data_IF_666848868506
#
_entry.id   IF_666848868506
#
_cell.length_a   1.000
_cell.length_b   1.000
_cell.length_c   1.000
_cell.angle_alpha   90.00
_cell.angle_beta   90.00
_cell.angle_gamma   90.00
#
_symmetry.space_group_name_H-M   'P 1'
#
loop_
_entity.id
_entity.type
_entity.pdbx_description
1 polymer ?
#
# COMPACT_ATOMS: atom_id res chain seq x y z
N UNK A 1 -17.78 -25.86 -17.73
CA UNK A 1 -17.53 -24.95 -16.96
C UNK A 1 -19.03 -25.11 -16.38
N UNK A 2 -18.99 -25.39 -14.40
CA UNK A 2 -20.21 -24.77 -13.82
C UNK A 2 -20.51 -23.64 -13.59
N UNK A 3 -21.74 -23.39 -13.99
CA UNK A 3 -22.57 -22.11 -13.44
C UNK A 3 -21.93 -21.08 -12.97
N UNK A 4 -21.57 -22.18 -11.84
CA UNK A 4 -21.17 -20.79 -10.13
C UNK A 4 -19.96 -20.48 -10.70
N UNK A 5 -18.75 -21.45 -11.32
CA UNK A 5 -17.65 -20.49 -11.78
C UNK A 5 -17.67 -19.49 -12.95
N UNK A 6 -19.08 -19.37 -13.48
CA UNK A 6 -19.02 -18.38 -14.72
C UNK A 6 -19.57 -17.08 -13.60
N UNK A 7 -20.36 -17.14 -12.80
CA UNK A 7 -20.75 -15.95 -11.94
C UNK A 7 -19.32 -15.68 -11.01
N UNK A 8 -18.42 -16.69 -10.72
CA UNK A 8 -17.28 -15.77 -9.74
C UNK A 8 -16.66 -14.99 -10.66
N UNK A 9 -16.74 -15.25 -11.91
CA UNK A 9 -15.77 -14.42 -12.62
C UNK A 9 -16.76 -12.79 -13.08
N UNK A 10 -17.77 -12.82 -12.44
CA UNK A 10 -18.34 -11.34 -13.03
C UNK A 10 -17.69 -10.31 -11.97
N UNK A 11 -18.42 -8.87 -12.65
CA UNK A 11 -17.40 -7.67 -11.76
C UNK A 11 -18.97 -7.58 -10.54
N UNK A 12 -18.24 -6.85 -9.52
CA UNK A 12 -18.18 -7.04 -8.42
C UNK A 12 -20.18 -6.72 -7.88
N UNK A 13 -20.52 -5.45 -8.94
CA UNK A 13 -22.23 -5.26 -9.29
C UNK A 13 -22.73 -6.49 -9.38
N UNK A 14 -22.49 -7.45 -9.88
CA UNK A 14 -23.17 -8.90 -10.12
C UNK A 14 -22.97 -9.67 -9.45
N UNK A 15 -21.58 -9.65 -8.45
CA UNK A 15 -21.65 -10.34 -7.61
C UNK A 15 -22.36 -10.23 -5.93
N UNK A 16 -22.80 -8.99 -5.95
CA UNK A 16 -23.90 -8.39 -5.58
C UNK A 16 -25.24 -8.68 -5.13
N UNK A 17 -25.53 -9.06 -6.46
CA UNK A 17 -26.45 -9.75 -6.60
C UNK A 17 -26.94 -10.90 -7.21
N UNK A 18 -25.79 -11.89 -6.97
CA UNK A 18 -25.89 -13.10 -6.42
C UNK A 18 -25.69 -13.17 -5.00
N UNK A 19 -25.34 -12.29 -4.56
CA UNK A 19 -25.07 -12.17 -2.92
C UNK A 19 -26.35 -12.14 -2.49
N UNK A 20 -27.49 -11.18 -2.82
CA UNK A 20 -28.63 -11.44 -2.59
C UNK A 20 -29.62 -12.23 -2.33
N UNK A 21 -29.52 -13.26 -3.33
CA UNK A 21 -30.46 -14.27 -3.94
C UNK A 21 -29.88 -15.39 -2.52
N UNK A 22 -29.11 -15.43 -1.89
CA UNK A 22 -28.70 -16.49 -0.50
C UNK A 22 -28.55 -16.23 0.59
N UNK A 23 -29.36 -16.53 1.30
CA UNK A 23 -29.75 -16.11 2.56
C UNK A 23 -29.80 -17.40 3.81
N UNK A 24 -30.28 -17.31 4.84
CA UNK A 24 -30.01 -18.38 6.01
C UNK A 24 -30.93 -19.27 5.79
N UNK A 25 -31.97 -19.50 4.79
CA UNK A 25 -33.13 -20.46 4.30
C UNK A 25 -31.70 -21.39 3.21
N UNK A 26 -31.50 -20.87 2.44
CA UNK A 26 -31.17 -21.39 1.26
C UNK A 26 -29.07 -20.89 1.53
N UNK A 27 -27.92 -21.27 2.37
CA UNK A 27 -26.93 -20.39 2.46
C UNK A 27 -26.05 -20.74 0.81
N UNK A 28 -25.03 -20.03 0.69
CA UNK A 28 -24.30 -19.60 -0.27
C UNK A 28 -23.70 -20.83 -0.49
N UNK A 29 -22.78 -21.64 1.03
CA UNK A 29 -22.27 -22.33 0.86
C UNK A 29 -22.18 -24.00 0.57
N UNK A 30 -23.43 -24.02 0.34
CA UNK A 30 -24.21 -25.47 -0.06
C UNK A 30 -24.15 -24.75 -1.42
N UNK A 31 -24.68 -23.98 -2.03
CA UNK A 31 -24.19 -23.48 -3.64
C UNK A 31 -23.25 -23.73 -4.03
N UNK A 32 -21.86 -23.43 -3.51
CA UNK A 32 -20.58 -23.45 -3.88
C UNK A 32 -20.25 -24.83 -3.83
N UNK A 33 -20.06 -25.16 -2.31
CA UNK A 33 -19.44 -26.84 -2.09
C UNK A 33 -20.22 -27.58 -3.09
N UNK A 34 -21.36 -27.62 -3.74
CA UNK A 34 -22.21 -28.72 -4.07
C UNK A 34 -22.68 -28.11 -5.55
N UNK A 35 -22.28 -27.10 -6.26
CA UNK A 35 -22.34 -26.57 -7.49
C UNK A 35 -22.81 -27.75 -8.35
N UNK A 36 -21.67 -28.41 -8.63
CA UNK A 36 -21.49 -29.76 -9.42
C UNK A 36 -22.68 -30.65 -9.50
N UNK A 37 -22.96 -30.93 -8.57
CA UNK A 37 -24.10 -31.51 -7.81
C UNK A 37 -25.53 -31.03 -8.21
N UNK A 38 -25.29 -29.41 -7.63
CA UNK A 38 -27.06 -28.96 -7.77
C UNK A 38 -27.56 -28.81 -9.22
N UNK A 39 -26.27 -28.53 -10.07
CA UNK A 39 -26.41 -28.31 -11.51
C UNK A 39 -26.36 -29.13 -12.57
N UNK A 40 -26.24 -30.42 -12.11
CA UNK A 40 -26.64 -31.62 -12.35
C UNK A 40 -28.50 -31.96 -12.44
N UNK A 41 -29.70 -31.75 -11.51
CA UNK A 41 -30.27 -32.14 -11.69
C UNK A 41 -31.62 -31.06 -12.04
N UNK A 42 -32.59 -31.45 -12.58
CA UNK A 42 -33.74 -30.57 -13.09
C UNK A 42 -34.67 -30.31 -11.72
N UNK A 43 -34.61 -29.38 -11.17
CA UNK A 43 -34.94 -29.13 -10.21
C UNK A 43 -36.21 -28.25 -10.37
N UNK A 44 -36.58 -27.96 -11.17
CA UNK A 44 -37.92 -27.54 -12.39
C UNK A 44 -39.21 -28.61 -12.12
N UNK A 45 -38.97 -29.86 -12.76
CA UNK A 45 -39.23 -30.99 -12.06
C UNK A 45 -39.42 -31.67 -11.20
N UNK A 46 -38.34 -31.18 -9.98
CA UNK A 46 -38.32 -31.77 -8.66
C UNK A 46 -39.28 -30.96 -8.28
N UNK A 47 -39.56 -29.58 -8.35
CA UNK A 47 -40.37 -28.65 -7.66
C UNK A 47 -42.13 -29.22 -7.65
N UNK A 48 -42.29 -29.61 -9.04
CA UNK A 48 -43.53 -30.40 -9.16
C UNK A 48 -43.91 -31.87 -8.44
N UNK A 49 -43.11 -32.04 -8.15
CA UNK A 49 -42.90 -33.65 -7.68
C UNK A 49 -42.87 -34.21 -6.04
N UNK A 50 -43.23 -34.44 -5.34
CA UNK A 50 -43.55 -34.54 -4.13
C UNK A 50 -42.79 -35.36 -2.87
N UNK A 51 -42.67 -36.88 -4.17
CA UNK A 51 -42.14 -37.67 -3.77
C UNK A 51 -40.15 -37.28 -4.27
N UNK A 52 -40.09 -36.96 -5.64
CA UNK A 52 -38.78 -36.78 -6.48
C UNK A 52 -38.25 -35.94 -5.21
N UNK A 53 -39.20 -34.92 -4.83
CA UNK A 53 -38.20 -33.57 -4.06
C UNK A 53 -37.48 -33.98 -2.37
N UNK A 54 -38.33 -35.34 -2.10
CA UNK A 54 -38.27 -36.20 -0.99
C UNK A 54 -36.77 -36.88 -0.73
N UNK A 55 -37.22 -37.31 -2.21
CA UNK A 55 -35.47 -38.05 -2.44
C UNK A 55 -34.32 -37.20 -2.28
N UNK A 56 -34.35 -36.16 -3.34
CA UNK A 56 -33.29 -35.03 -3.85
C UNK A 56 -33.08 -34.49 -2.79
N UNK A 57 -33.98 -34.38 -1.76
CA UNK A 57 -33.30 -33.60 -0.37
C UNK A 57 -32.59 -34.68 0.31
N UNK A 58 -32.99 -35.47 1.17
CA UNK A 58 -32.36 -36.57 1.21
C UNK A 58 -30.68 -36.69 0.56
N UNK A 59 -30.64 -36.88 -0.46
CA UNK A 59 -30.01 -37.12 -1.34
C UNK A 59 -28.95 -35.76 -1.33
N UNK A 60 -29.66 -34.68 -0.79
CA UNK A 60 -28.65 -33.15 -0.61
C UNK A 60 -28.05 -33.49 0.68
N UNK A 61 -28.48 -34.04 1.73
CA UNK A 61 -27.97 -34.53 2.90
C UNK A 61 -26.96 -35.10 3.15
N UNK A 62 -27.15 -36.55 2.41
CA UNK A 62 -25.86 -37.06 1.89
C UNK A 62 -24.63 -36.20 1.02
N UNK A 63 -24.83 -35.54 0.60
CA UNK A 63 -23.57 -34.93 0.06
C UNK A 63 -23.26 -34.26 0.97
N UNK A 64 -23.62 -33.53 1.87
CA UNK A 64 -23.13 -32.66 3.13
C UNK A 64 -22.72 -33.54 4.08
N UNK A 65 -22.77 -34.98 3.87
CA UNK A 65 -22.34 -35.39 5.00
C UNK A 65 -20.64 -36.51 4.39
N UNK A 66 -20.44 -36.20 2.86
CA UNK A 66 -19.85 -36.20 2.50
C UNK A 66 -18.97 -35.24 1.79
N UNK A 67 -19.27 -33.73 1.93
CA UNK A 67 -18.11 -32.75 1.91
C UNK A 67 -17.87 -32.60 3.45
N UNK A 68 -18.50 -33.06 4.14
CA UNK A 68 -17.92 -33.13 5.83
C UNK A 68 -16.85 -33.96 6.27
N UNK A 69 -17.12 -34.94 5.49
CA UNK A 69 -16.12 -36.06 5.88
C UNK A 69 -14.45 -35.25 5.00
N UNK A 70 -15.03 -34.84 3.52
CA UNK A 70 -13.48 -34.13 3.08
C UNK A 70 -13.14 -33.14 3.85
N UNK A 71 -13.42 -32.25 4.92
CA UNK A 71 -13.51 -31.29 5.73
C UNK A 71 -12.47 -31.73 6.79
N UNK A 72 -13.10 -32.80 7.29
CA UNK A 72 -12.34 -33.79 8.28
C UNK A 72 -11.05 -34.50 7.61
N UNK A 73 -11.04 -34.24 6.70
CA UNK A 73 -9.40 -34.94 5.72
C UNK A 73 -8.62 -33.83 5.88
N UNK A 74 -9.27 -32.55 5.57
CA UNK A 74 -8.32 -31.34 5.46
C UNK A 74 -8.02 -30.67 7.09
N UNK A 75 -8.15 -31.37 7.92
CA UNK A 75 -8.43 -30.95 9.57
C UNK A 75 -9.04 -29.59 9.40
N UNK A 76 -10.16 -28.75 8.36
CA UNK A 76 -10.39 -27.61 8.91
C UNK A 76 -11.55 -27.70 9.69
N UNK A 77 -11.68 -27.38 10.61
CA UNK A 77 -12.31 -27.43 11.86
C UNK A 77 -13.32 -26.44 11.60
N UNK A 78 -13.45 -25.24 11.21
CA UNK A 78 -14.19 -24.04 11.11
C UNK A 78 -15.34 -24.59 9.89
N UNK A 79 -14.60 -24.86 8.67
CA UNK A 79 -15.62 -25.99 7.72
C UNK A 79 -16.85 -26.80 8.13
N UNK A 80 -15.77 -27.52 8.66
CA UNK A 80 -16.86 -28.80 9.56
C UNK A 80 -17.62 -28.52 10.72
N UNK A 81 -17.40 -27.46 11.24
CA UNK A 81 -18.56 -26.80 11.78
C UNK A 81 -19.45 -26.05 11.34
N UNK A 82 -19.21 -25.25 10.09
CA UNK A 82 -19.98 -24.81 9.14
C UNK A 82 -21.27 -25.67 8.91
N UNK A 83 -20.78 -26.37 7.93
CA UNK A 83 -21.68 -27.69 7.19
C UNK A 83 -22.30 -28.49 8.23
N UNK A 84 -22.12 -28.66 9.13
CA UNK A 84 -22.85 -29.57 10.32
C UNK A 84 -23.79 -28.75 10.63
N UNK A 85 -23.45 -27.37 10.88
CA UNK A 85 -24.34 -26.38 11.40
C UNK A 85 -25.72 -26.34 10.22
N UNK A 86 -24.95 -26.05 8.85
CA UNK A 86 -25.73 -26.22 7.42
C UNK A 86 -27.18 -27.17 7.71
N UNK A 87 -26.69 -28.31 7.67
CA UNK A 87 -26.99 -29.62 7.68
C UNK A 87 -28.30 -29.58 8.42
N UNK A 88 -28.17 -28.95 9.91
CA UNK A 88 -29.26 -28.78 10.81
C UNK A 88 -29.88 -28.34 10.43
N UNK A 89 -29.83 -26.94 9.78
CA UNK A 89 -30.71 -26.20 9.60
C UNK A 89 -31.77 -26.41 8.20
N UNK A 90 -31.26 -27.18 7.63
CA UNK A 90 -31.64 -27.63 6.05
C UNK A 90 -32.61 -28.46 6.85
N UNK A 91 -32.38 -29.80 7.71
CA UNK A 91 -32.96 -30.48 8.39
C UNK A 91 -34.57 -29.55 8.57
N UNK A 92 -34.11 -29.17 9.53
CA UNK A 92 -35.15 -28.21 10.59
C UNK A 92 -36.24 -27.65 9.87
N UNK A 93 -35.60 -26.86 8.43
CA UNK A 93 -36.34 -25.96 7.59
C UNK A 93 -37.52 -26.42 6.61
N UNK A 94 -36.65 -27.37 6.04
CA UNK A 94 -37.37 -28.12 4.55
C UNK A 94 -37.49 -29.88 4.71
N UNK A 95 -37.51 -30.51 6.10
CA UNK A 95 -37.33 -32.01 6.13
C UNK A 95 -39.30 -31.77 5.79
N UNK A 96 -40.33 -30.86 6.37
CA UNK A 96 -41.72 -31.46 6.44
C UNK A 96 -41.88 -30.65 4.67
N UNK A 97 -41.38 -29.64 4.20
CA UNK A 97 -41.96 -29.52 3.05
C UNK A 97 -40.35 -29.01 2.14
N UNK A 98 -40.01 -30.36 1.41
CA UNK A 98 -38.92 -30.97 0.50
C UNK A 98 -39.14 -30.36 -1.07
N UNK A 99 -40.81 -29.86 -1.35
CA UNK A 99 -40.83 -29.12 -2.44
C UNK A 99 -40.91 -27.37 -2.20
N UNK A 100 -40.22 -27.05 -1.15
CA UNK A 100 -39.92 -25.94 -1.31
C UNK A 100 -38.86 -25.29 -1.46
N UNK A 101 -37.79 -26.42 -0.63
CA UNK A 101 -36.50 -25.99 -1.29
C UNK A 101 -36.07 -26.20 -2.16
N UNK A 102 -36.82 -26.97 -2.87
CA UNK A 102 -36.30 -27.63 -4.89
C UNK A 102 -36.75 -26.12 -5.67
N UNK A 103 -37.87 -25.26 -5.22
CA UNK A 103 -38.33 -23.85 -5.61
C UNK A 103 -37.24 -23.02 -5.39
N UNK A 104 -36.54 -23.25 -4.22
CA UNK A 104 -35.54 -21.95 -3.80
C UNK A 104 -34.59 -22.20 -4.80
N UNK A 105 -34.27 -23.84 -5.24
CA UNK A 105 -33.27 -23.80 -5.59
C UNK A 105 -33.24 -23.35 -7.35
N UNK A 106 -34.17 -23.94 -7.35
CA UNK A 106 -34.54 -23.72 -9.31
C UNK A 106 -34.82 -22.24 -9.35
N UNK A 107 -35.24 -21.66 -8.33
CA UNK A 107 -35.28 -19.88 -8.56
C UNK A 107 -33.98 -19.25 -8.49
N UNK A 108 -33.42 -19.40 -8.02
CA UNK A 108 -31.97 -19.41 -7.45
C UNK A 108 -31.00 -19.48 -9.15
N UNK A 109 -31.42 -21.03 -9.21
CA UNK A 109 -30.48 -21.26 -10.25
C UNK A 109 -31.00 -20.25 -11.73
N UNK A 110 -32.19 -20.14 -11.70
CA UNK A 110 -32.74 -19.47 -12.83
C UNK A 110 -32.14 -17.90 -12.70
N UNK A 111 -32.17 -17.27 -11.75
CA UNK A 111 -31.83 -15.78 -11.70
C UNK A 111 -30.17 -15.63 -11.76
N UNK A 112 -29.66 -16.64 -11.55
CA UNK A 112 -28.15 -16.51 -11.72
C UNK A 112 -27.83 -16.66 -13.01
N UNK A 113 -28.93 -17.81 -13.83
CA UNK A 113 -28.82 -17.13 -15.81
C UNK A 113 -29.07 -15.85 -16.14
N UNK A 114 -30.22 -14.94 -15.14
CA UNK A 114 -30.66 -14.13 -15.77
C UNK A 114 -29.31 -13.05 -15.48
N UNK A 115 -28.77 -13.03 -14.63
CA UNK A 115 -27.53 -12.16 -14.06
C UNK A 115 -25.87 -12.33 -14.98
N UNK A 116 -25.98 -13.51 -15.56
CA UNK A 116 -25.26 -13.71 -16.75
C UNK A 116 -25.44 -13.14 -18.15
N UNK A 117 -26.59 -13.39 -18.30
CA UNK A 117 -27.54 -13.12 -19.10
C UNK A 117 -27.10 -11.60 -19.49
N UNK A 118 -27.49 -10.86 -18.50
CA UNK A 118 -27.01 -9.00 -18.34
C UNK A 118 -25.92 -9.07 -18.54
N UNK A 119 -25.22 -9.65 -18.43
CA UNK A 119 -23.19 -8.94 -18.07
C UNK A 119 -22.85 -9.08 -19.09
N UNK A 120 -23.02 -10.44 -19.73
CA UNK A 120 -22.74 -10.55 -21.09
C UNK A 120 -23.22 -9.34 -22.06
N UNK A 121 -24.49 -8.78 -21.96
CA UNK A 121 -24.93 -7.87 -22.73
C UNK A 121 -24.66 -6.01 -22.83
N UNK A 122 -23.84 -6.22 -21.41
CA UNK A 122 -23.35 -4.59 -21.01
C UNK A 122 -21.43 -4.57 -21.15
N UNK A 123 -20.79 -5.80 -21.43
CA UNK A 123 -19.25 -6.09 -21.42
C UNK A 123 -18.99 -5.60 -23.07
N UNK A 124 -19.95 -5.11 -23.86
CA UNK A 124 -19.69 -4.43 -25.23
C UNK A 124 -19.51 -3.16 -25.14
N UNK A 125 -19.92 -2.18 -24.08
CA UNK A 125 -19.19 -0.59 -24.09
C UNK A 125 -18.76 -0.07 -23.05
N UNK A 126 -18.24 -1.21 -21.99
CA UNK A 126 -16.89 -0.35 -20.94
C UNK A 126 -15.95 -1.32 -21.00
N UNK A 127 -15.64 -2.20 -21.75
CA UNK A 127 -14.22 -2.75 -21.32
C UNK A 127 -12.91 -1.46 -21.69
N UNK A 128 -13.09 -0.49 -22.46
CA UNK A 128 -12.36 0.49 -22.58
C UNK A 128 -11.66 1.48 -21.04
N UNK A 129 -12.20 1.45 -20.48
CA UNK A 129 -12.14 2.46 -18.99
C UNK A 129 -11.71 1.97 -18.38
N UNK A 130 -12.12 0.63 -17.60
CA UNK A 130 -11.76 0.07 -16.27
C UNK A 130 -10.41 -0.70 -17.05
N UNK A 131 -10.27 -1.37 -17.86
CA UNK A 131 -8.78 -1.37 -18.52
C UNK A 131 -7.82 -0.54 -18.33
N UNK A 132 -7.90 0.43 -18.88
CA UNK A 132 -7.53 1.89 -18.96
C UNK A 132 -6.51 2.20 -17.35
N UNK A 133 -7.17 2.51 -16.46
CA UNK A 133 -6.79 2.52 -14.92
C UNK A 133 -5.83 1.23 -14.49
N UNK A 134 -6.55 0.19 -14.68
CA UNK A 134 -5.11 -1.01 -14.12
C UNK A 134 -4.77 -0.94 -15.20
N UNK A 135 -4.27 -0.89 -16.42
CA UNK A 135 -2.91 -0.47 -17.10
C UNK A 135 -2.02 0.58 -16.32
N UNK A 136 -2.82 1.60 -16.69
CA UNK A 136 -1.43 2.93 -15.64
C UNK A 136 -0.70 2.76 -14.91
N UNK A 137 -1.60 2.03 -13.70
CA UNK A 137 -0.97 1.45 -12.26
C UNK A 137 0.05 0.45 -12.27
N UNK A 138 -0.62 -0.53 -13.60
CA UNK A 138 0.65 -1.70 -13.72
C UNK A 138 1.71 -1.03 -14.62
N UNK A 139 1.94 0.23 -14.85
CA UNK A 139 2.99 0.99 -15.68
C UNK A 139 3.91 1.12 -14.27
N UNK A 140 3.31 1.99 -13.09
CA UNK A 140 3.82 2.32 -12.05
C UNK A 140 4.47 1.17 -11.38
N UNK A 141 4.07 0.50 -11.20
CA UNK A 141 4.63 -0.98 -10.57
C UNK A 141 5.72 -1.48 -11.09
N UNK A 142 5.72 -1.53 -12.70
CA UNK A 142 6.97 -2.10 -13.47
C UNK A 142 8.16 -0.85 -13.08
N UNK A 143 7.55 0.45 -13.68
CA UNK A 143 9.04 1.63 -13.07
C UNK A 143 9.34 1.04 -11.60
N UNK A 144 8.36 1.24 -10.54
CA UNK A 144 9.58 1.46 -9.41
C UNK A 144 9.68 -0.25 -9.46
N UNK A 145 9.45 -1.19 -10.08
CA UNK A 145 10.58 -2.60 -9.59
C UNK A 145 11.78 -2.63 -10.31
N UNK A 146 11.73 -2.15 -11.95
CA UNK A 146 13.03 -1.29 -12.83
C UNK A 146 13.78 -0.83 -11.84
N UNK A 147 13.76 0.50 -11.20
CA UNK A 147 14.03 0.86 -10.54
C UNK A 147 14.69 -0.27 -9.28
N UNK A 148 14.34 -0.81 -8.10
CA UNK A 148 14.69 -1.73 -7.84
C UNK A 148 15.81 -2.52 -7.76
N UNK A 149 15.21 -2.96 -9.48
CA UNK A 149 16.59 -3.88 -10.40
C UNK A 149 17.68 -3.04 -10.93
N UNK A 150 17.52 -1.90 -10.54
CA UNK A 150 18.50 -1.14 -11.52
C UNK A 150 19.58 -0.93 -10.15
N UNK A 151 19.16 -0.31 -8.83
CA UNK A 151 19.94 -0.51 -7.56
C UNK A 151 20.45 -1.32 -6.97
N UNK A 152 20.11 -2.69 -7.09
CA UNK A 152 20.61 -3.70 -7.15
C UNK A 152 21.61 -4.15 -7.94
N UNK A 153 21.98 -3.69 -9.04
CA UNK A 153 22.68 -4.08 -10.22
C UNK A 153 24.03 -2.88 -9.88
N UNK A 154 23.62 -1.66 -9.58
CA UNK A 154 24.49 -1.05 -9.01
C UNK A 154 25.21 -1.22 -7.67
N UNK A 155 24.39 -2.06 -6.90
CA UNK A 155 25.30 -2.73 -5.68
C UNK A 155 26.50 -3.33 -6.07
N UNK A 156 25.97 -4.81 -6.92
CA UNK A 156 26.86 -5.73 -7.80
C UNK A 156 28.47 -4.93 -8.31
N UNK A 157 27.58 -4.00 -9.10
CA UNK A 157 28.82 -3.45 -9.83
C UNK A 157 29.54 -2.31 -8.81
N UNK A 158 29.46 -1.87 -7.25
CA UNK A 158 29.97 -1.40 -6.14
C UNK A 158 31.32 -2.48 -5.92
N UNK A 159 30.53 -3.50 -6.22
CA UNK A 159 31.15 -4.79 -4.76
C UNK A 159 32.25 -5.01 -5.68
N UNK A 160 32.06 -5.21 -7.35
CA UNK A 160 32.50 -5.44 -8.24
C UNK A 160 34.19 -4.56 -8.46
N UNK A 161 33.56 -3.05 -8.32
CA UNK A 161 34.81 -2.60 -8.78
C UNK A 161 35.58 -2.41 -7.01
N UNK A 162 35.08 -2.84 -5.91
CA UNK A 162 36.01 -2.40 -4.93
C UNK A 162 36.71 -3.84 -4.71
N UNK A 163 36.25 -5.07 -5.42
CA UNK A 163 37.31 -6.31 -5.47
C UNK A 163 38.45 -6.05 -6.20
N UNK A 164 38.09 -4.91 -7.84
CA UNK A 164 38.60 -4.99 -8.54
C UNK A 164 40.26 -4.14 -8.07
N UNK A 165 39.68 -3.09 -7.00
CA UNK A 165 40.31 -2.18 -6.62
C UNK A 165 41.42 -2.21 -5.45
N UNK A 166 40.72 -3.44 -4.88
CA UNK A 166 41.53 -4.32 -3.93
C UNK A 166 42.42 -5.09 -4.57
N UNK A 167 42.54 -5.89 -5.44
CA UNK A 167 43.51 -7.03 -6.10
C UNK A 167 44.60 -5.86 -7.11
N UNK A 168 43.96 -4.26 -7.34
CA UNK A 168 45.34 -3.77 -7.82
C UNK A 168 45.84 -3.32 -6.79
N UNK A 169 45.65 -2.39 -5.70
CA UNK A 169 46.40 -2.20 -4.46
C UNK A 169 47.09 -3.57 -4.21
N UNK A 170 46.85 -4.65 -3.87
CA UNK A 170 47.69 -5.98 -3.53
C UNK A 170 48.28 -5.86 -4.69
N UNK A 171 48.64 -6.02 -6.02
CA UNK A 171 49.57 -6.06 -7.23
C UNK A 171 50.65 -5.23 -6.91
N UNK A 172 49.99 -3.74 -7.20
CA UNK A 172 50.99 -2.92 -6.45
C UNK A 172 52.01 -2.87 -5.83
N UNK A 173 51.14 -3.01 -4.80
CA UNK A 173 52.34 -3.17 -3.48
C UNK A 173 52.95 -4.19 -3.53
N UNK A 174 52.68 -5.53 -4.17
CA UNK A 174 53.55 -6.84 -4.46
C UNK A 174 54.90 -6.44 -5.44
N UNK A 175 54.14 -5.62 -6.66
CA UNK A 175 55.42 -5.19 -7.37
C UNK A 175 56.68 -4.44 -7.00
N UNK A 176 56.02 -3.33 -6.21
CA UNK A 176 56.91 -2.36 -5.27
C UNK A 176 57.74 -2.93 -4.40
N UNK A 177 57.18 -4.05 -3.45
CA UNK A 177 57.95 -4.73 -2.59
C UNK A 177 59.34 -5.48 -3.35
N UNK A 178 58.74 -6.04 -4.49
CA UNK A 178 59.72 -6.96 -5.38
C UNK A 178 60.67 -6.52 -6.16
N UNK A 179 60.35 -4.69 -6.24
CA UNK A 179 61.84 -4.28 -7.04
C UNK A 179 62.82 -4.07 -5.77
N UNK A 180 62.73 -3.88 -4.81
CA UNK A 180 63.51 -3.49 -3.91
C UNK A 180 64.46 -4.89 -3.67
N UNK A 181 64.35 -6.25 -4.02
CA UNK A 181 64.67 -7.43 -3.53
C UNK A 181 66.18 -7.34 -4.21
N UNK A 182 67.13 -8.38 -3.20
CA UNK A 182 68.37 -8.88 -3.70
C UNK A 182 68.48 -9.98 -4.70
N UNK A 183 67.48 -10.49 -5.10
CA UNK A 183 67.29 -11.76 -5.93
C UNK A 183 65.90 -11.44 -6.46
N UNK A 184 65.61 -9.79 -6.98
CA UNK A 184 64.46 -9.31 -7.76
C UNK A 184 63.88 -9.97 -9.13
N UNK A 185 62.45 -9.80 -10.13
CA UNK A 185 62.15 -10.51 -10.92
C UNK A 185 63.61 -9.48 -11.83
N UNK A 186 63.29 -10.66 -12.90
CA UNK A 186 64.15 -10.17 -14.35
C UNK A 186 63.29 -8.97 -15.01
N UNK A 187 64.21 -8.23 -15.66
CA UNK A 187 63.56 -6.67 -16.79
C UNK A 187 62.35 -7.02 -17.61
N UNK A 188 62.59 -8.25 -18.00
CA UNK A 188 60.62 -8.46 -18.55
C UNK A 188 59.97 -9.43 -18.16
N UNK A 189 60.12 -9.68 -16.57
CA UNK A 189 58.70 -10.00 -15.96
C UNK A 189 58.48 -8.52 -15.01
N UNK A 190 59.51 -7.92 -15.01
CA UNK A 190 58.96 -6.61 -14.17
C UNK A 190 58.68 -5.24 -15.26
N UNK A 191 58.40 -5.22 -16.74
CA UNK A 191 57.65 -4.87 -17.71
C UNK A 191 56.57 -5.45 -17.91
N UNK A 192 56.39 -6.86 -17.85
CA UNK A 192 55.02 -7.21 -17.65
C UNK A 192 54.11 -7.13 -16.91
N UNK A 193 54.61 -7.00 -15.56
CA UNK A 193 53.52 -6.90 -14.41
C UNK A 193 53.42 -5.22 -14.52
N UNK A 194 54.23 -4.44 -14.89
CA UNK A 194 54.10 -3.66 -14.95
C UNK A 194 52.83 -2.77 -15.92
N UNK A 195 52.57 -3.56 -17.13
CA UNK A 195 51.61 -3.28 -18.35
C UNK A 195 50.46 -4.02 -17.72
N UNK A 196 50.29 -5.19 -16.99
CA UNK A 196 49.28 -5.71 -16.42
C UNK A 196 48.91 -4.93 -15.14
N UNK A 197 49.89 -3.94 -13.98
CA UNK A 197 48.85 -2.85 -13.50
C UNK A 197 48.34 -1.44 -14.54
N UNK A 198 48.92 -1.44 -15.67
CA UNK A 198 48.25 -0.42 -16.68
C UNK A 198 47.11 -1.01 -17.11
N UNK A 199 46.81 -1.68 -16.79
CA UNK A 199 45.40 -2.47 -17.38
C UNK A 199 44.54 -2.34 -16.49
N UNK A 200 44.94 -2.95 -15.23
CA UNK A 200 44.27 -2.62 -14.04
C UNK A 200 43.63 -1.49 -13.70
N UNK A 201 44.16 -0.53 -14.29
CA UNK A 201 43.85 1.00 -14.26
C UNK A 201 43.47 1.46 -14.80
N UNK A 202 43.24 0.88 -15.94
CA UNK A 202 42.22 1.15 -17.35
C UNK A 202 40.56 0.47 -16.68
N UNK A 203 40.69 -0.81 -16.35
CA UNK A 203 39.66 -1.59 -16.36
C UNK A 203 38.72 -0.76 -14.77
N UNK A 204 39.87 -0.42 -14.37
CA UNK A 204 39.08 0.71 -12.92
C UNK A 204 38.43 1.93 -13.13
N UNK A 205 39.07 2.74 -14.33
CA UNK A 205 38.91 4.10 -14.79
C UNK A 205 37.17 3.56 -15.39
N UNK A 206 37.14 2.83 -16.24
CA UNK A 206 36.06 2.25 -17.23
C UNK A 206 34.85 2.01 -15.69
N UNK A 207 35.15 1.25 -15.02
CA UNK A 207 34.53 0.66 -14.02
C UNK A 207 33.90 1.74 -13.27
N UNK A 208 34.60 2.29 -12.73
CA UNK A 208 34.30 4.00 -12.19
C UNK A 208 33.14 4.35 -13.15
N UNK A 209 33.29 4.48 -13.59
CA UNK A 209 32.39 5.54 -15.10
C UNK A 209 31.33 4.73 -15.10
N UNK A 210 31.25 3.74 -15.05
CA UNK A 210 29.78 2.91 -15.37
C UNK A 210 28.88 3.07 -14.16
N UNK A 211 29.50 3.03 -12.87
CA UNK A 211 29.06 2.97 -11.61
C UNK A 211 28.47 4.34 -11.44
N UNK A 212 29.42 5.20 -11.73
CA UNK A 212 28.48 6.51 -11.97
C UNK A 212 27.55 6.81 -12.81
N UNK A 213 27.95 6.45 -13.71
CA UNK A 213 26.14 6.32 -14.41
C UNK A 213 25.16 5.85 -13.96
N UNK A 214 25.33 4.32 -13.69
CA UNK A 214 24.30 3.95 -13.45
C UNK A 214 23.82 3.99 -11.86
N UNK A 215 24.77 4.46 -11.31
CA UNK A 215 23.83 5.56 -9.85
C UNK A 215 23.28 7.05 -10.47
N UNK A 216 23.49 7.68 -11.27
CA UNK A 216 23.10 8.74 -11.74
C UNK A 216 21.16 8.27 -12.76
N UNK A 217 21.54 7.32 -13.58
CA UNK A 217 20.35 6.52 -13.94
C UNK A 217 19.42 6.11 -13.06
N UNK A 218 19.66 5.64 -11.68
CA UNK A 218 19.29 5.09 -10.91
C UNK A 218 18.24 6.49 -10.12
N UNK A 219 18.88 7.25 -10.18
CA UNK A 219 18.29 8.94 -9.35
C UNK A 219 17.21 9.24 -10.73
N UNK A 220 17.80 9.25 -11.80
CA UNK A 220 16.45 9.61 -12.88
C UNK A 220 15.67 9.16 -12.76
N UNK A 221 14.73 7.45 -12.88
CA UNK A 221 14.35 6.60 -12.59
C UNK A 221 13.06 7.18 -11.21
N UNK A 222 14.52 7.25 -10.47
CA UNK A 222 13.57 7.45 -8.92
C UNK A 222 13.23 8.99 -8.83
N UNK A 223 13.28 10.08 -9.69
CA UNK A 223 12.96 11.34 -9.57
C UNK A 223 11.58 11.14 -10.61
N UNK A 224 11.60 10.18 -11.50
CA UNK A 224 10.02 10.02 -12.19
C UNK A 224 9.23 9.06 -11.76
N UNK A 225 9.53 8.41 -11.08
CA UNK A 225 8.60 7.77 -10.23
C UNK A 225 8.19 8.49 -9.26
N UNK A 226 8.71 9.08 -8.13
CA UNK A 226 8.05 10.47 -7.57
C UNK A 226 7.41 11.21 -7.81
N UNK A 227 7.77 11.67 -8.97
CA UNK A 227 6.60 12.76 -9.84
C UNK A 227 5.36 12.12 -9.96
N UNK A 228 5.33 10.97 -10.74
CA UNK A 228 3.83 9.71 -10.31
C UNK A 228 3.27 10.32 -9.15
N UNK A 229 4.02 9.78 -8.51
CA UNK A 229 3.54 9.46 -7.25
C UNK A 229 2.78 11.31 -6.56
N UNK A 230 3.49 11.65 -6.37
CA UNK A 230 3.36 12.90 -5.59
C UNK A 230 2.11 13.77 -6.66
N UNK A 231 2.76 14.10 -8.14
CA UNK A 231 1.80 14.74 -8.40
C UNK A 231 0.13 14.33 -8.98
N UNK A 232 -0.28 12.60 -9.17
CA UNK A 232 -0.96 12.06 -9.83
C UNK A 232 -1.59 10.94 -9.03
N UNK A 233 -0.74 9.88 -8.36
CA UNK A 233 -1.34 9.26 -7.29
C UNK A 233 -1.96 9.17 -5.83
N UNK A 234 -0.92 10.24 -5.29
CA UNK A 234 -1.41 10.80 -4.29
C UNK A 234 -2.85 11.54 -4.19
N UNK A 235 -2.82 13.03 -4.59
CA UNK A 235 -3.75 13.76 -4.86
C UNK A 235 -5.23 12.93 -5.27
N UNK A 236 -5.17 11.74 -6.10
CA UNK A 236 -6.33 11.34 -6.58
C UNK A 236 -6.26 10.35 -5.57
N UNK A 237 -5.86 9.72 -4.86
CA UNK A 237 -5.97 9.18 -3.26
C UNK A 237 -6.72 9.83 -2.53
N UNK A 238 -6.34 11.18 -1.92
CA UNK A 238 -7.07 12.18 -1.21
C UNK A 238 -7.96 12.49 -2.06
N UNK A 239 -8.53 12.90 -3.22
CA UNK A 239 -9.68 13.18 -3.78
C UNK A 239 -10.80 11.55 -3.79
N UNK A 240 -9.85 10.50 -3.77
CA UNK A 240 -11.22 9.53 -3.56
C UNK A 240 -11.54 9.14 -2.07
N UNK A 241 -10.61 9.24 -1.04
CA UNK A 241 -10.56 9.97 0.37
C UNK A 241 -11.94 10.67 0.34
N UNK A 242 -12.10 11.75 -0.17
CA UNK A 242 -12.69 13.05 -0.04
C UNK A 242 -14.23 12.66 -0.16
N UNK A 243 -14.25 11.66 -1.56
CA UNK A 243 -15.64 11.49 -1.98
C UNK A 243 -16.23 10.18 -1.04
N UNK A 244 -15.25 9.24 -0.45
CA UNK A 244 -15.46 8.55 0.60
C UNK A 244 -16.35 8.87 1.80
N UNK A 245 -15.93 9.91 2.23
CA UNK A 245 -16.26 10.64 3.20
C UNK A 245 -17.65 11.38 3.41
N UNK A 246 -17.66 11.78 1.76
CA UNK A 246 -19.24 11.91 1.31
C UNK A 246 -20.68 10.97 1.27
N UNK A 247 -20.28 9.52 1.53
CA UNK A 247 -20.69 8.50 1.22
C UNK A 247 -20.34 7.97 -0.62
N UNK A 248 -19.46 8.24 -1.11
CA UNK A 248 -19.14 7.62 -2.14
C UNK A 248 -18.58 6.36 -2.21
N UNK A 249 -17.81 5.47 -3.53
CA UNK A 249 -17.20 4.34 -2.88
C UNK A 249 -16.56 4.11 -1.84
N UNK A 250 -16.05 3.37 -1.19
CA UNK A 250 -15.40 2.48 -0.23
C UNK A 250 -13.82 2.84 -0.83
N UNK A 251 -13.00 3.75 -0.56
CA UNK A 251 -11.88 4.24 -0.28
C UNK A 251 -10.48 2.82 -0.69
N UNK A 252 -9.93 3.28 -1.69
CA UNK A 252 -9.10 1.91 -1.73
C UNK A 252 -7.91 2.10 -0.26
N UNK A 253 -7.48 0.97 -0.30
CA UNK A 253 -6.32 0.81 1.40
C UNK A 253 -4.78 1.89 0.78
N UNK A 254 -4.37 2.13 1.73
CA UNK A 254 -3.08 3.03 1.58
C UNK A 254 -1.77 2.30 1.60
N UNK A 255 -2.03 0.68 0.95
CA UNK A 255 -1.12 0.08 0.85
C UNK A 255 -0.29 -0.37 -0.21
N UNK A 256 -0.66 0.22 -1.38
CA UNK A 256 0.29 0.13 -2.23
C UNK A 256 0.51 1.40 -2.87
N UNK A 257 0.01 2.71 -2.30
CA UNK A 257 0.82 3.64 -2.07
C UNK A 257 2.21 3.62 -1.25
N UNK A 258 1.79 3.18 -0.02
CA UNK A 258 3.06 2.75 0.50
C UNK A 258 4.35 2.06 -0.04
N UNK A 259 3.50 0.68 -0.49
CA UNK A 259 4.57 0.43 -1.08
C UNK A 259 5.30 0.54 -2.41
N UNK A 260 5.16 1.87 -2.80
CA UNK A 260 5.63 2.73 -4.05
C UNK A 260 6.28 3.73 -3.30
N UNK A 261 5.72 4.31 -2.18
CA UNK A 261 6.94 5.58 -1.61
C UNK A 261 7.70 5.24 -0.42
N UNK A 262 7.42 3.58 0.06
CA UNK A 262 8.57 2.69 0.54
C UNK A 262 9.53 2.33 0.09
N UNK A 263 9.18 1.97 -1.67
CA UNK A 263 10.52 1.52 -2.35
C UNK A 263 11.39 2.59 -2.79
N UNK A 264 10.94 3.59 -3.42
CA UNK A 264 11.15 4.58 -3.47
C UNK A 264 12.26 5.44 -2.52
N UNK A 265 11.72 5.56 -1.40
CA UNK A 265 12.53 5.71 0.18
C UNK A 265 13.71 4.93 0.47
N UNK A 266 13.47 3.76 0.41
CA UNK A 266 14.22 2.43 0.32
C UNK A 266 15.84 2.29 -0.74
N UNK A 267 15.06 2.82 -2.38
CA UNK A 267 16.40 2.60 -3.27
C UNK A 267 16.86 4.14 -2.97
N UNK A 268 16.46 5.41 -2.99
CA UNK A 268 16.96 6.24 -2.19
C UNK A 268 18.27 6.60 -1.17
N UNK A 269 17.93 5.76 0.32
CA UNK A 269 19.07 5.48 1.04
C UNK A 269 19.68 4.59 0.66
N UNK A 270 19.67 3.26 -0.03
CA UNK A 270 21.01 2.30 -1.14
C UNK A 270 21.85 3.54 -1.52
N UNK A 271 20.85 4.16 -2.46
CA UNK A 271 21.96 4.97 -3.57
C UNK A 271 23.01 5.51 -2.79
N UNK A 272 22.53 6.58 -1.78
CA UNK A 272 23.11 7.47 -0.62
C UNK A 272 24.09 6.55 -0.01
N UNK A 273 24.16 5.29 0.90
CA UNK A 273 24.70 4.32 1.21
C UNK A 273 26.23 3.78 0.34
N UNK A 274 25.73 3.32 -1.18
CA UNK A 274 26.66 3.46 -2.49
C UNK A 274 27.35 4.29 -2.47
N UNK A 275 27.08 5.52 -2.64
CA UNK A 275 27.93 6.69 -2.63
C UNK A 275 29.13 7.09 -1.61
N UNK A 276 28.30 6.82 -0.67
CA UNK A 276 29.59 6.92 0.69
C UNK A 276 30.63 5.20 0.39
N UNK A 277 29.95 4.38 0.06
CA UNK A 277 31.30 3.20 -0.35
C UNK A 277 32.00 3.58 -1.42
N UNK A 278 31.22 4.32 -2.66
CA UNK A 278 32.41 5.04 -3.54
C UNK A 278 33.36 6.25 -2.73
N UNK A 279 32.89 7.33 -1.51
CA UNK A 279 33.65 7.83 -1.32
C UNK A 279 34.84 7.02 -0.63
N UNK A 280 34.72 6.05 0.11
CA UNK A 280 36.01 5.17 0.81
C UNK A 280 36.57 5.00 -0.34
N UNK A 281 36.24 4.14 -1.36
CA UNK A 281 37.15 4.02 -2.53
C UNK A 281 37.73 5.00 -3.42
N UNK A 282 37.43 6.10 -3.37
CA UNK A 282 38.08 7.37 -3.28
C UNK A 282 39.20 7.56 -2.45
N UNK A 283 39.24 7.55 -1.60
CA UNK A 283 40.35 7.89 -0.47
C UNK A 283 41.30 7.21 -0.43
N UNK A 284 40.99 5.39 -1.24
CA UNK A 284 42.25 4.95 -1.24
C UNK A 284 42.76 5.13 -2.19
N UNK A 285 41.90 5.36 -3.59
CA UNK A 285 42.25 5.42 -4.43
C UNK A 285 41.67 6.30 -6.14
N UNK A 286 42.66 7.85 -5.99
CA UNK A 286 41.98 8.73 -6.74
C UNK A 286 43.38 9.10 -8.02
N UNK A 287 42.45 9.87 -8.95
CA UNK A 287 43.46 10.39 -10.63
C UNK A 287 42.83 11.21 -10.76
N UNK A 288 43.41 12.30 -11.78
CA UNK A 288 43.12 12.88 -12.22
C UNK A 288 42.24 13.02 -13.49
N UNK A 289 40.60 13.72 -13.46
CA UNK A 289 39.51 13.31 -13.80
C UNK A 289 38.53 11.78 -13.43
N UNK A 290 39.30 12.14 -11.69
CA UNK A 290 38.39 10.19 -11.43
C UNK A 290 36.79 10.87 -11.56
N UNK A 291 36.30 9.83 -12.26
CA UNK A 291 34.41 10.52 -12.39
C UNK A 291 33.60 10.43 -11.02
N UNK A 292 34.27 9.56 -9.72
CA UNK A 292 34.09 9.69 -8.37
C UNK A 292 33.74 10.77 -7.92
N UNK A 293 34.99 11.50 -8.05
CA UNK A 293 35.55 13.21 -7.38
C UNK A 293 34.63 14.07 -8.04
N UNK A 294 34.79 13.88 -9.34
CA UNK A 294 33.98 14.93 -10.21
C UNK A 294 32.10 15.03 -9.88
N UNK A 295 31.51 13.75 -9.82
CA UNK A 295 30.03 13.49 -9.58
C UNK A 295 29.42 13.37 -8.01
N UNK A 296 30.16 13.23 -6.89
CA UNK A 296 30.15 12.65 -5.69
C UNK A 296 28.98 13.68 -5.80
N UNK A 297 29.45 15.04 -5.07
CA UNK A 297 28.34 16.33 -4.76
C UNK A 297 27.39 16.41 -5.37
N UNK A 298 27.10 16.16 -6.56
CA UNK A 298 26.36 16.26 -7.48
C UNK A 298 25.27 15.16 -6.89
N UNK A 299 26.33 14.25 -7.41
CA UNK A 299 24.68 13.13 -6.86
C UNK A 299 24.13 12.63 -5.70
N UNK A 300 24.99 13.49 -4.44
CA UNK A 300 24.76 12.95 -3.11
C UNK A 300 23.45 14.14 -2.90
N UNK A 301 23.99 15.69 -3.37
CA UNK A 301 22.78 16.84 -3.57
C UNK A 301 21.66 16.30 -4.19
N UNK A 302 21.30 15.14 -5.17
CA UNK A 302 20.24 14.93 -6.01
C UNK A 302 19.25 14.06 -5.08
N UNK A 303 20.37 12.82 -4.38
CA UNK A 303 19.87 11.95 -3.52
C UNK A 303 19.19 12.51 -2.35
N UNK A 304 19.86 13.41 -1.76
CA UNK A 304 19.35 14.16 -0.74
C UNK A 304 17.65 14.76 -0.86
N UNK A 305 17.70 15.69 -1.83
CA UNK A 305 17.00 16.23 -2.34
C UNK A 305 15.27 15.23 -2.82
N UNK A 306 15.87 14.42 -3.09
CA UNK A 306 14.86 13.30 -3.81
C UNK A 306 14.60 12.72 -2.68
N UNK A 307 15.19 12.47 -1.67
CA UNK A 307 14.67 11.50 -0.61
C UNK A 307 14.13 12.77 0.88
N UNK A 308 14.31 13.84 0.52
CA UNK A 308 13.49 14.97 1.67
C UNK A 308 11.44 15.10 0.65
N UNK A 309 11.85 15.00 -0.64
CA UNK A 309 10.76 15.43 -1.16
C UNK A 309 10.06 14.44 -0.92
N UNK A 310 10.14 13.08 -1.24
CA UNK A 310 9.07 11.79 -0.55
C UNK A 310 8.91 12.00 0.79
N UNK A 311 9.66 12.33 1.71
CA UNK A 311 9.16 11.84 3.04
C UNK A 311 8.39 13.40 3.44
N UNK A 312 8.50 14.47 3.12
CA UNK A 312 7.68 15.93 3.08
C UNK A 312 6.13 15.42 2.68
N UNK A 313 5.82 14.55 1.74
CA UNK A 313 4.98 14.24 0.98
C UNK A 313 3.79 13.13 1.68
N UNK A 314 4.76 12.09 2.64
CA UNK A 314 4.72 11.19 3.16
C UNK A 314 3.65 11.04 3.94
N UNK A 315 3.41 12.20 4.98
CA UNK A 315 2.57 12.18 5.83
C UNK A 315 0.93 12.90 5.33
N UNK A 316 0.28 11.63 5.92
CA UNK A 316 -1.01 11.79 5.33
C UNK A 316 -2.06 11.71 6.83
N UNK A 317 -3.45 12.07 6.64
CA UNK A 317 -4.48 11.70 7.26
C UNK A 317 -4.74 10.76 7.19
N UNK A 318 -4.74 9.26 7.18
CA UNK A 318 -5.53 8.00 7.07
C UNK A 318 -6.63 7.98 7.18
N UNK A 319 -7.51 8.24 8.17
CA UNK A 319 -8.72 8.17 8.70
C UNK A 319 -9.24 10.05 9.07
N UNK A 320 -9.90 10.72 8.91
CA UNK A 320 -10.79 11.81 8.43
C UNK A 320 -11.19 12.06 10.16
N UNK A 321 -11.00 13.03 10.85
CA UNK A 321 -11.84 13.47 12.11
C UNK A 321 -13.48 12.87 12.16
N UNK A 322 -13.42 12.22 12.95
CA UNK A 322 -14.45 11.06 13.30
C UNK A 322 -15.10 11.31 14.89
N UNK A 323 -16.35 11.41 14.39
CA UNK A 323 -17.08 10.84 16.43
C UNK A 323 -17.46 9.31 16.60
N UNK A 324 -16.83 8.70 16.91
CA UNK A 324 -17.09 7.23 17.35
C UNK A 324 -18.44 6.79 17.22
N UNK A 325 -19.66 7.80 17.98
CA UNK A 325 -20.75 8.18 18.36
C UNK A 325 -21.61 8.56 16.86
N UNK A 326 -20.84 8.71 16.55
CA UNK A 326 -21.51 9.25 14.98
C UNK A 326 -20.99 9.36 13.60
N UNK A 327 -20.46 7.58 13.17
CA UNK A 327 -20.25 7.05 12.58
C UNK A 327 -19.95 7.11 10.94
N UNK A 328 -21.24 7.63 10.78
CA UNK A 328 -21.67 7.95 9.36
C UNK A 328 -21.75 9.78 9.10
N UNK A 329 -21.06 10.61 10.18
CA UNK A 329 -20.96 12.01 9.83
C UNK A 329 -19.56 12.15 10.23
N UNK A 330 -18.32 11.81 8.96
CA UNK A 330 -16.94 12.08 9.12
C UNK A 330 -17.04 13.94 9.40
N UNK A 331 -16.05 14.32 9.55
CA UNK A 331 -16.03 15.91 9.41
C UNK A 331 -16.71 16.50 10.22
N UNK A 332 -17.89 16.17 11.01
CA UNK A 332 -18.62 16.84 11.91
C UNK A 332 -18.33 16.59 13.01
N UNK A 333 -17.92 17.77 13.77
CA UNK A 333 -17.38 17.54 15.45
C UNK A 333 -18.17 18.29 16.12
N UNK A 334 -19.26 17.38 17.25
CA UNK A 334 -19.83 18.51 18.42
C UNK A 334 -18.31 18.50 19.71
N UNK A 335 -18.34 19.73 19.75
CA UNK A 335 -17.94 20.40 20.96
C UNK A 335 -18.17 19.29 22.33
N UNK A 336 -17.33 18.96 23.03
CA UNK A 336 -17.27 18.49 24.16
C UNK A 336 -17.37 16.82 23.86
N UNK A 337 -17.98 16.66 23.00
CA UNK A 337 -17.42 14.83 22.35
C UNK A 337 -16.17 14.39 21.96
N UNK A 338 -15.68 13.23 22.10
CA UNK A 338 -14.94 12.66 21.73
C UNK A 338 -14.99 12.63 20.35
N UNK A 339 -13.54 12.57 19.20
CA UNK A 339 -13.56 12.36 17.99
C UNK A 339 -11.95 11.90 17.93
N UNK A 340 -11.80 11.02 16.70
CA UNK A 340 -10.88 10.09 16.53
C UNK A 340 -10.16 10.85 15.10
N UNK A 341 -8.51 10.70 15.00
CA UNK A 341 -8.35 10.98 13.88
C UNK A 341 -7.07 10.04 13.75
N UNK A 342 -6.74 9.18 12.28
CA UNK A 342 -5.31 8.62 12.34
C UNK A 342 -4.11 8.97 11.20
N UNK A 343 -3.48 9.08 11.65
CA UNK A 343 -2.05 9.92 10.65
C UNK A 343 -1.23 8.26 10.55
N UNK A 344 -1.12 7.88 8.91
CA UNK A 344 -0.15 6.93 8.49
C UNK A 344 1.07 8.11 7.78
N UNK A 345 2.06 7.40 7.99
CA UNK A 345 3.41 7.25 6.96
C UNK A 345 3.24 6.92 6.21
N UNK A 346 3.21 7.43 4.85
CA UNK A 346 3.28 6.24 3.31
C UNK A 346 5.07 5.37 3.47
N UNK A 347 5.81 6.27 4.03
CA UNK A 347 7.54 5.54 3.86
C UNK A 347 7.34 4.47 5.12
N UNK A 348 7.46 3.31 4.78
CA UNK A 348 7.83 2.50 6.16
C UNK A 348 9.03 2.28 6.29
N UNK A 349 9.88 2.88 7.06
CA UNK A 349 10.69 2.59 7.43
C UNK A 349 11.44 1.99 8.66
N UNK A 350 11.79 1.00 9.19
CA UNK A 350 11.92 0.58 10.81
C UNK A 350 12.69 1.72 11.29
N UNK A 351 13.77 2.71 11.04
CA UNK A 351 14.42 3.33 11.34
C UNK A 351 13.55 5.01 11.77
N UNK A 352 12.61 5.03 11.36
CA UNK A 352 11.53 6.19 11.84
C UNK A 352 10.41 5.32 13.07
N UNK A 353 9.94 4.18 13.42
CA UNK A 353 9.66 3.60 14.43
C UNK A 353 9.37 4.50 15.67
N UNK A 354 8.88 4.66 16.16
CA UNK A 354 8.70 5.73 17.81
C UNK A 354 9.81 7.40 17.41
N UNK A 355 9.99 7.39 16.17
CA UNK A 355 10.82 8.73 15.70
C UNK A 355 10.29 9.85 16.15
N UNK A 356 9.30 9.85 14.95
CA UNK A 356 7.76 10.82 14.58
C UNK A 356 7.15 10.73 15.45
N UNK A 357 6.90 12.20 16.22
CA UNK A 357 6.16 12.52 17.72
C UNK A 357 5.14 13.74 16.82
N UNK A 358 3.89 13.51 16.58
CA UNK A 358 3.17 14.18 15.91
C UNK A 358 2.28 14.79 16.91
N UNK A 359 2.32 16.42 16.41
CA UNK A 359 1.41 17.00 17.42
C UNK A 359 -0.05 17.89 16.43
N UNK A 360 -1.27 17.55 17.05
CA UNK A 360 -2.30 18.04 16.64
C UNK A 360 -2.76 19.64 17.54
N UNK A 361 -3.00 20.62 15.91
CA UNK A 361 -3.22 21.90 15.81
C UNK A 361 -4.69 21.80 15.48
N UNK A 362 -5.29 22.77 16.17
CA UNK A 362 -6.72 23.54 15.41
C UNK A 362 -6.32 24.56 15.12
N UNK A 363 -6.84 25.28 13.43
CA UNK A 363 -6.46 26.42 13.18
C UNK A 363 -5.60 26.92 13.02
N UNK A 364 -4.32 26.07 12.69
CA UNK A 364 -3.16 26.80 12.49
C UNK A 364 -2.84 27.14 11.19
N UNK A 365 -2.38 28.50 10.72
CA UNK A 365 -2.38 29.71 9.79
C UNK A 365 -3.53 29.97 9.47
N UNK A 366 -5.10 29.62 10.18
CA UNK A 366 -6.01 30.21 9.68
C UNK A 366 -6.29 31.99 9.93
N UNK A 367 -6.28 32.59 9.12
CA UNK A 367 -6.36 34.34 8.88
C UNK A 367 -7.63 34.83 9.74
N UNK A 368 -7.30 35.57 10.66
CA UNK A 368 -8.56 35.82 11.41
C UNK A 368 -9.23 36.65 11.16
N UNK A 369 -10.53 35.59 10.71
CA UNK A 369 -11.41 36.62 10.08
C UNK A 369 -12.48 37.25 11.33
N UNK A 370 -13.13 38.22 11.06
CA UNK A 370 -13.90 38.96 12.85
C UNK A 370 -15.10 38.25 12.16
N UNK A 371 -15.66 37.60 13.48
CA UNK A 371 -16.77 37.15 13.64
C UNK A 371 -16.56 35.29 13.66
N UNK A 372 -14.93 35.02 13.39
CA UNK A 372 -14.84 33.34 13.55
C UNK A 372 -14.02 32.65 15.21
N UNK A 373 -14.91 31.94 14.99
CA UNK A 373 -15.26 31.16 16.28
C UNK A 373 -13.68 30.39 16.56
N UNK A 374 -13.19 30.48 17.54
CA UNK A 374 -11.75 29.66 17.77
C UNK A 374 -12.06 28.84 19.07
N UNK A 375 -11.45 27.35 18.70
CA UNK A 375 -11.53 25.80 19.43
C UNK A 375 -10.71 25.56 20.11
N UNK A 376 -9.96 25.09 21.46
CA UNK A 376 -8.81 24.25 21.86
C UNK A 376 -8.98 23.12 21.60
N UNK A 377 -8.76 22.25 21.15
CA UNK A 377 -7.85 21.08 21.57
C UNK A 377 -7.74 19.92 22.70
N UNK A 378 -9.03 19.79 23.53
CA UNK A 378 -8.66 18.95 24.56
C UNK A 378 -7.99 17.67 24.36
N UNK A 379 -7.64 16.91 25.22
CA UNK A 379 -7.15 15.10 25.12
C UNK A 379 -5.53 15.12 25.39
N UNK A 380 -5.32 13.82 25.03
CA UNK A 380 -3.99 13.62 24.23
C UNK A 380 -3.47 14.43 22.76
N UNK A 381 -3.22 15.52 22.75
CA UNK A 381 -3.21 16.15 21.34
C UNK A 381 -1.60 16.29 20.79
N UNK A 382 -0.60 15.36 21.22
CA UNK A 382 0.39 14.39 21.08
C UNK A 382 0.38 13.40 20.87
N UNK A 383 1.25 12.28 19.32
CA UNK A 383 0.96 11.14 19.40
C UNK A 383 2.10 10.44 18.63
N UNK A 384 3.40 9.63 19.24
CA UNK A 384 4.08 9.21 18.40
C UNK A 384 3.79 7.84 17.71
N UNK A 385 4.13 7.80 16.40
CA UNK A 385 4.10 6.93 15.54
C UNK A 385 4.94 5.80 15.76
N UNK A 386 3.94 4.46 15.94
CA UNK A 386 4.32 3.40 15.89
C UNK A 386 4.25 2.02 14.47
N UNK A 387 4.66 0.81 14.36
CA UNK A 387 4.39 0.03 13.73
C UNK A 387 3.44 -0.64 14.27
N UNK A 388 2.16 -0.85 13.52
CA UNK A 388 0.97 -1.60 14.12
C UNK A 388 1.40 -3.02 13.35
N UNK A 389 0.85 -3.94 13.96
CA UNK A 389 1.22 -5.60 14.41
C UNK A 389 0.03 -6.01 13.26
N UNK A 390 -1.07 -5.48 12.55
CA UNK A 390 -1.76 -6.05 11.68
C UNK A 390 -1.20 -5.68 9.97
N UNK A 391 -0.78 -4.59 10.23
CA UNK A 391 -0.43 -4.06 8.28
C UNK A 391 0.97 -4.10 8.30
N UNK A 392 1.45 -4.13 9.67
CA UNK A 392 3.20 -3.33 9.59
C UNK A 392 2.94 -1.44 9.01
N UNK A 393 2.06 -0.78 9.45
CA UNK A 393 2.03 0.58 8.80
C UNK A 393 2.48 1.50 9.93
N UNK A 394 3.49 2.56 9.55
CA UNK A 394 3.64 3.41 10.40
C UNK A 394 2.63 4.16 10.72
N UNK A 395 1.86 4.13 11.97
CA UNK A 395 0.83 5.16 12.11
C UNK A 395 0.70 5.97 13.51
N UNK A 396 -0.27 7.06 13.68
CA UNK A 396 -0.60 7.41 15.08
C UNK A 396 -1.80 8.34 14.94
N UNK A 397 -2.42 6.73 16.03
CA UNK A 397 -4.25 6.91 15.86
C UNK A 397 -4.34 7.97 17.32
N UNK A 398 -5.12 9.16 17.52
CA UNK A 398 -5.62 9.92 18.37
C UNK A 398 -7.05 9.71 18.45
N UNK A 399 -7.36 9.48 19.49
CA UNK A 399 -8.60 8.35 20.43
C UNK A 399 -9.19 9.41 21.15
N UNK A 400 -8.50 10.56 22.01
CA UNK A 400 -9.26 10.82 22.93
C UNK A 400 -9.45 12.51 22.67
N UNK A 401 -9.85 13.09 21.21
CA UNK A 401 -9.16 14.48 21.55
C UNK A 401 -11.00 15.09 21.16
N UNK A 402 -10.92 16.23 21.59
CA UNK A 402 -12.14 16.58 22.05
C UNK A 402 -12.07 18.47 21.61
N UNK A 403 -13.09 19.13 21.18
CA UNK A 403 -13.34 20.59 20.96
C UNK A 403 -13.81 21.02 21.95
N UNK A 404 -13.28 22.45 22.91
CA UNK A 404 -13.71 23.12 23.67
C UNK A 404 -13.71 24.93 23.14
N UNK A 405 -15.14 25.55 22.67
CA UNK A 405 -14.87 26.67 22.35
C UNK A 405 -14.25 27.44 23.25
N UNK A 406 -13.08 28.18 22.54
CA UNK A 406 -12.76 29.82 23.22
C UNK A 406 -13.24 30.94 23.08
N UNK A 407 -14.12 31.23 24.26
CA UNK A 407 -15.00 32.47 24.84
C UNK A 407 -14.06 33.96 24.57
N UNK A 408 -13.91 34.83 23.63
CA UNK A 408 -13.10 35.38 24.03
C UNK A 408 -14.21 36.61 24.87
N UNK A 409 -13.76 37.19 25.81
CA UNK A 409 -13.87 38.20 27.00
C UNK A 409 -14.10 39.53 26.14
N UNK A 410 -14.95 40.23 25.48
CA UNK A 410 -15.92 41.88 25.37
C UNK A 410 -16.71 41.89 23.86
N UNK A 411 -16.65 40.88 22.80
CA UNK A 411 -17.03 41.50 21.89
C UNK A 411 -18.61 41.29 21.65
N UNK A 412 -19.87 42.56 22.04
CA UNK A 412 -20.53 42.91 21.99
C UNK A 412 -20.95 43.56 20.55
N UNK A 413 -20.01 43.04 19.13
CA UNK A 413 -20.83 43.74 18.15
C UNK A 413 -21.37 43.06 17.43
N UNK A 414 -22.53 43.83 16.50
CA UNK A 414 -23.62 42.43 15.83
C UNK A 414 -23.23 42.65 14.29
N UNK A 415 -22.46 41.29 14.59
CA UNK A 415 -22.59 40.86 13.42
C UNK A 415 -23.29 39.26 13.55
N UNK A 416 -24.74 39.38 13.44
CA UNK A 416 -25.22 37.69 13.47
C UNK A 416 -24.21 36.24 14.06
N UNK A 417 -24.51 35.68 14.97
CA UNK A 417 -23.55 34.38 14.45
C UNK A 417 -23.69 33.41 13.72
N UNK A 418 -22.72 33.05 12.14
CA UNK A 418 -22.43 32.40 11.57
C UNK A 418 -23.29 31.11 11.91
N UNK A 419 -24.07 30.82 11.56
CA UNK A 419 -25.20 29.21 11.93
C UNK A 419 -23.36 27.99 11.80
N UNK A 420 -23.28 27.68 12.69
CA UNK A 420 -22.14 26.49 12.97
C UNK A 420 -22.24 25.64 11.94
N UNK A 421 -23.16 25.64 11.01
CA UNK A 421 -22.97 24.95 9.58
C UNK A 421 -22.41 25.49 8.73
N UNK A 422 -22.23 26.69 8.43
CA UNK A 422 -21.10 27.52 7.59
C UNK A 422 -19.68 28.35 7.92
N UNK A 423 -19.25 27.50 9.22
CA UNK A 423 -17.91 27.62 8.81
C UNK A 423 -17.05 27.11 9.45
N UNK A 424 -15.78 26.39 8.34
CA UNK A 424 -15.14 25.07 8.50
C UNK A 424 -13.70 25.95 8.72
N UNK A 425 -13.01 24.64 9.62
CA UNK A 425 -12.08 24.64 10.84
C UNK A 425 -10.94 23.15 9.93
N UNK A 426 -10.19 23.47 10.48
CA UNK A 426 -8.94 22.08 10.09
C UNK A 426 -8.07 21.99 11.31
N UNK A 427 -7.56 20.55 11.53
CA UNK A 427 -6.75 20.05 12.35
C UNK A 427 -5.18 19.63 11.50
N UNK A 428 -4.40 21.00 11.93
CA UNK A 428 -3.28 20.48 11.12
C UNK A 428 -2.29 19.43 12.26
N UNK A 429 -1.62 18.57 11.63
CA UNK A 429 -0.53 17.33 12.40
C UNK A 429 1.13 17.87 11.49
N UNK A 430 1.59 18.22 12.82
CA UNK A 430 2.69 18.60 12.62
C UNK A 430 3.98 17.62 13.38
N UNK A 431 5.12 17.32 13.10
CA UNK A 431 6.09 16.36 13.17
C UNK A 431 7.57 16.83 12.89
N UNK A 432 7.93 16.75 13.54
CA UNK A 432 9.40 16.96 12.72
C UNK A 432 10.52 15.17 13.03
N UNK A 433 11.17 14.95 11.55
CA UNK A 433 12.10 13.74 11.68
C UNK A 433 13.69 14.69 11.87
N UNK A 434 14.34 14.34 12.79
CA UNK A 434 15.49 15.25 12.93
C UNK A 434 16.58 13.29 12.98
N UNK A 435 17.39 12.85 12.12
CA UNK A 435 18.00 11.57 11.81
C UNK A 435 19.06 11.96 10.57
N UNK A 436 20.50 11.46 11.29
CA UNK A 436 21.39 11.52 10.29
C UNK A 436 21.82 13.01 9.09
N UNK A 437 21.50 13.99 9.66
CA UNK A 437 21.91 15.00 9.00
C UNK A 437 20.46 15.53 8.40
N UNK A 438 19.57 14.94 8.05
CA UNK A 438 18.14 15.58 7.95
C UNK A 438 17.55 16.16 9.06
N UNK A 439 16.95 16.99 8.49
CA UNK A 439 15.75 17.85 9.64
C UNK A 439 14.93 18.30 8.88
N UNK A 440 13.21 18.05 8.91
CA UNK A 440 12.25 17.90 8.01
C UNK A 440 11.19 18.12 9.05
N UNK A 441 10.30 18.92 8.74
CA UNK A 441 9.42 19.36 9.11
C UNK A 441 7.95 18.58 8.15
N UNK A 442 7.07 17.99 9.13
CA UNK A 442 6.41 17.10 8.24
C UNK A 442 4.97 17.96 8.70
N UNK A 443 3.98 17.99 7.81
CA UNK A 443 2.96 18.47 8.01
C UNK A 443 1.62 18.19 7.49
N UNK A 444 0.66 17.65 7.83
CA UNK A 444 -0.88 17.29 6.87
C UNK A 444 -1.91 17.82 7.56
N UNK A 445 -3.01 18.08 7.09
CA UNK A 445 -3.95 18.78 7.22
C UNK A 445 -5.53 17.61 7.31
N UNK A 446 -6.62 17.63 8.13
CA UNK A 446 -7.53 17.09 7.81
C UNK A 446 -7.87 17.77 6.70
N UNK A 447 -9.02 17.16 6.14
CA UNK A 447 -10.25 18.14 5.36
C UNK A 447 -10.84 18.75 6.24
N UNK A 448 -11.68 19.97 5.36
CA UNK A 448 -12.38 21.32 6.27
C UNK A 448 -13.67 19.86 7.21
N UNK A 449 -13.63 20.60 8.45
CA UNK A 449 -14.53 20.15 9.15
C UNK A 449 -15.62 21.20 9.88
N UNK A 450 -16.60 20.72 9.88
CA UNK A 450 -17.77 21.65 10.88
C UNK A 450 -17.92 21.04 12.46
#
# INVERSE_FOLDING_TARGET
MAQWCQLQLLESKYLEQVDQLYDDSFPMDIRQYLSKWIESIDWENVAVQDSLATVRFHDLLAQLDDQHSRFALENNFLLQHNIRKIKRNLQDHFQEDPVHMAMIISRNLKEEQRILAAAKSIETDRENTHTSMVLEKQKLDNKVKDMKNKVQEADQNIKSLEYLQDEHDFKLNTLKNREHEINGLTPKQLEHEKLLIVEMCFKLKFKRGEVVGQLAEVLNMAEAVQSDLISEELPEWKKRQQSSCIGGPPNACLDQLQNWFTAVAESLQQVRQQLKELQELEQKYTYDNDPITQQKGLLEGRALALFRNILEHSLVVERQPCMPTHPQRPLVLKTQVQFTVKLRFLVKLQEFNYQLKVKALFDKDVTEKKGFRKFNILGTNTKVMNMEESNGSLAAEFRHLQLKEQKVAGNRTNEGPLIVTEELHCICFESELNQSGLELKLEAISLPIV
#
